data_IF_629264743683
#
_entry.id   IF_629264743683
#
_cell.length_a   1.000
_cell.length_b   1.000
_cell.length_c   1.000
_cell.angle_alpha   90.00
_cell.angle_beta   90.00
_cell.angle_gamma   90.00
#
_symmetry.space_group_name_H-M   'P 1'
#
loop_
_entity.id
_entity.type
_entity.pdbx_description
1 polymer ?
#
# COMPACT_ATOMS: atom_id res chain seq x y z
N UNK A 1 -9.88 11.96 -15.48
CA UNK A 1 -10.05 11.15 -14.28
C UNK A 1 -8.50 11.38 -13.72
N UNK A 2 -8.28 11.36 -12.55
CA UNK A 2 -7.02 11.62 -11.83
C UNK A 2 -6.85 9.76 -10.83
N UNK A 3 -6.03 9.15 -11.57
CA UNK A 3 -5.57 7.69 -10.59
C UNK A 3 -4.17 8.21 -9.66
N UNK A 4 -4.61 7.77 -8.58
CA UNK A 4 -3.30 7.53 -7.35
C UNK A 4 -2.92 6.87 -6.68
N UNK A 5 -2.01 6.22 -6.93
CA UNK A 5 -1.45 5.01 -6.42
C UNK A 5 -0.34 5.15 -5.59
N UNK A 6 -0.10 4.21 -4.17
CA UNK A 6 1.29 4.34 -3.52
C UNK A 6 1.58 2.94 -3.48
N UNK A 7 2.99 2.64 -2.76
CA UNK A 7 3.71 1.63 -2.11
C UNK A 7 4.58 2.43 -1.30
N UNK A 8 4.35 1.42 -0.23
CA UNK A 8 5.02 1.35 1.39
C UNK A 8 5.67 -0.10 1.95
N UNK A 9 6.53 -0.05 2.89
CA UNK A 9 7.00 -1.59 3.42
C UNK A 9 6.96 -1.11 4.60
N UNK A 10 6.87 -2.10 5.17
CA UNK A 10 7.15 -2.64 7.10
C UNK A 10 8.21 -4.07 7.13
N UNK A 11 8.79 -3.65 7.96
CA UNK A 11 9.55 -5.36 8.27
C UNK A 11 10.86 -5.20 8.15
N UNK A 12 11.13 -4.16 7.26
CA UNK A 12 12.65 -3.89 6.69
C UNK A 12 14.16 -4.52 7.74
N UNK A 13 14.19 -5.38 7.85
CA UNK A 13 15.58 -5.77 9.49
C UNK A 13 15.04 -6.12 11.00
N UNK A 14 13.40 -6.60 10.87
CA UNK A 14 13.00 -6.93 12.66
C UNK A 14 13.86 -8.80 12.32
N UNK A 15 14.29 -9.14 13.36
CA UNK A 15 14.84 -10.78 13.87
C UNK A 15 13.73 -11.15 13.50
N UNK A 16 11.93 -10.73 13.53
CA UNK A 16 11.27 -12.00 13.77
C UNK A 16 9.99 -11.15 12.98
N UNK A 17 9.54 -11.91 12.11
CA UNK A 17 8.48 -11.38 11.05
C UNK A 17 8.44 -11.36 9.82
N UNK A 18 7.58 -11.38 8.64
CA UNK A 18 8.02 -10.97 7.62
C UNK A 18 8.38 -9.49 7.03
N UNK A 19 9.06 -10.05 5.77
CA UNK A 19 8.64 -8.37 4.91
C UNK A 19 7.60 -7.92 4.29
N UNK A 20 6.69 -6.86 4.77
CA UNK A 20 5.06 -6.78 4.17
C UNK A 20 5.52 -5.42 3.22
N UNK A 21 5.32 -5.62 2.54
CA UNK A 21 4.75 -4.69 1.14
C UNK A 21 3.24 -4.31 0.84
N UNK A 22 3.03 -3.39 1.10
CA UNK A 22 1.65 -2.88 1.11
C UNK A 22 1.31 -2.07 -0.35
N UNK A 23 0.26 -1.85 -1.14
CA UNK A 23 0.31 -1.46 -2.45
C UNK A 23 -1.69 -0.35 -1.96
N UNK A 24 -1.75 0.62 -2.77
CA UNK A 24 -2.95 1.08 -2.82
C UNK A 24 -3.27 2.03 -4.32
N UNK A 25 -4.70 1.65 -4.62
CA UNK A 25 -4.91 2.64 -5.53
C UNK A 25 -6.25 2.98 -5.83
N UNK A 26 -6.28 4.49 -6.45
CA UNK A 26 -8.02 5.42 -6.03
C UNK A 26 -7.83 5.34 -7.37
N UNK A 27 -8.51 6.08 -7.66
CA UNK A 27 -9.08 7.14 -9.09
C UNK A 27 -10.64 8.00 -8.45
N UNK A 28 -10.29 9.56 -9.07
CA UNK A 28 -11.59 10.28 -9.19
C UNK A 28 -11.51 11.00 -9.57
N UNK A 29 -12.11 12.55 -9.66
CA UNK A 29 -11.98 13.98 -10.16
C UNK A 29 -10.48 14.50 -10.09
N UNK A 30 -10.61 15.40 -11.13
CA UNK A 30 -9.13 16.54 -11.44
C UNK A 30 -9.05 16.53 -9.64
N UNK A 31 -7.71 17.11 -9.32
CA UNK A 31 -7.81 18.00 -7.79
C UNK A 31 -8.10 17.07 -6.44
N UNK A 32 -8.79 15.96 -6.74
CA UNK A 32 -8.90 15.17 -5.68
C UNK A 32 -7.76 14.93 -4.41
N UNK A 33 -8.50 15.59 -3.54
CA UNK A 33 -7.82 15.53 -2.05
C UNK A 33 -8.24 14.36 -1.00
N UNK A 34 -7.98 12.85 -1.21
CA UNK A 34 -8.52 12.11 -0.21
C UNK A 34 -8.70 12.31 1.28
N UNK A 35 -7.49 13.09 2.12
CA UNK A 35 -7.88 13.45 3.38
C UNK A 35 -8.94 14.40 3.60
N UNK A 36 -9.04 15.52 2.69
CA UNK A 36 -10.19 16.56 2.29
C UNK A 36 -11.42 15.92 2.15
N UNK A 37 -11.84 14.76 0.87
CA UNK A 37 -12.81 14.26 1.25
C UNK A 37 -13.01 13.49 2.17
N UNK A 38 -12.64 12.83 2.51
CA UNK A 38 -12.77 11.71 3.90
C UNK A 38 -12.87 12.42 4.89
N UNK A 39 -12.62 13.89 4.64
CA UNK A 39 -12.29 14.62 6.55
C UNK A 39 -13.60 14.33 8.07
N UNK A 40 -14.54 13.53 7.06
CA UNK A 40 -15.52 13.20 8.50
C UNK A 40 -15.54 12.00 8.91
N UNK A 41 -14.60 10.74 8.70
CA UNK A 41 -14.12 9.65 8.96
C UNK A 41 -12.62 9.16 9.14
N UNK A 42 -11.72 10.29 8.45
CA UNK A 42 -10.70 9.89 8.48
C UNK A 42 -9.65 11.52 8.60
N UNK A 43 -8.73 11.21 9.39
CA UNK A 43 -7.57 12.17 9.96
C UNK A 43 -6.49 11.74 9.74
N UNK A 44 -5.23 13.08 9.10
CA UNK A 44 -4.05 12.87 9.21
C UNK A 44 -3.13 12.92 10.38
N UNK A 45 -4.00 13.48 10.94
CA UNK A 45 -3.02 14.55 12.13
C UNK A 45 -3.49 13.30 13.65
N UNK A 46 -3.34 13.83 14.57
CA UNK A 46 -3.18 12.84 15.42
C UNK A 46 -5.01 12.41 16.20
N UNK A 47 -4.80 11.29 16.63
CA UNK A 47 -5.84 10.38 17.09
C UNK A 47 -7.41 11.33 17.06
N UNK A 48 -7.95 11.28 16.37
CA UNK A 48 -9.74 11.86 17.18
C UNK A 48 -10.85 10.83 17.27
N UNK A 49 -11.64 11.05 17.99
CA UNK A 49 -12.49 9.98 18.35
C UNK A 49 -13.54 10.00 17.00
N UNK A 50 -13.66 8.54 16.77
CA UNK A 50 -14.57 8.33 15.83
C UNK A 50 -14.05 8.59 14.43
N UNK A 51 -12.79 8.78 14.11
CA UNK A 51 -12.10 8.90 12.98
C UNK A 51 -11.09 8.05 13.11
N UNK A 52 -10.86 7.11 11.86
CA UNK A 52 -9.62 6.24 11.39
C UNK A 52 -8.26 7.52 11.21
N UNK A 53 -6.94 7.02 11.60
CA UNK A 53 -5.88 7.67 11.36
C UNK A 53 -4.98 6.84 9.84
N UNK A 54 -4.86 7.90 8.48
CA UNK A 54 -4.49 7.78 7.25
C UNK A 54 -3.15 8.19 7.70
N UNK A 55 -2.23 8.04 8.13
CA UNK A 55 -0.57 8.45 8.07
C UNK A 55 0.55 7.66 7.96
N UNK A 56 1.68 8.00 8.41
CA UNK A 56 2.47 6.90 8.56
C UNK A 56 2.64 5.93 9.72
N UNK A 57 2.42 4.59 9.30
CA UNK A 57 2.25 3.80 10.26
C UNK A 57 2.44 3.81 11.52
N UNK A 58 4.22 4.05 11.74
CA UNK A 58 4.90 4.62 13.19
C UNK A 58 4.10 5.70 13.81
N UNK A 59 3.52 6.54 13.24
CA UNK A 59 2.43 7.42 13.89
C UNK A 59 1.14 7.12 14.26
N UNK A 60 0.74 6.08 13.48
CA UNK A 60 -0.64 5.32 13.94
C UNK A 60 -0.42 4.35 15.10
N UNK A 61 0.68 3.89 14.78
CA UNK A 61 1.21 2.68 15.87
C UNK A 61 1.52 3.52 17.40
N UNK A 62 1.41 4.64 17.35
CA UNK A 62 1.91 5.09 18.87
C UNK A 62 0.76 4.77 20.02
N UNK A 63 2.24 4.57 21.27
CA UNK A 63 0.88 4.52 22.20
C UNK A 63 0.19 3.36 22.55
N UNK A 64 -0.32 3.40 23.93
CA UNK A 64 -1.04 1.96 24.12
C UNK A 64 -2.45 1.43 23.25
N UNK A 65 -2.94 1.92 22.44
CA UNK A 65 -3.95 1.84 21.34
C UNK A 65 -3.39 1.97 20.18
N UNK A 66 -2.52 1.44 19.51
CA UNK A 66 -1.57 1.91 18.18
C UNK A 66 -1.84 0.70 17.82
N UNK A 67 -2.41 -0.54 17.95
CA UNK A 67 -2.35 -1.90 17.16
C UNK A 67 -3.90 -1.62 16.83
N UNK A 68 -4.51 -1.08 17.67
CA UNK A 68 -5.89 -1.11 17.91
C UNK A 68 -6.30 0.09 16.51
N UNK A 69 -5.50 0.80 16.44
CA UNK A 69 -5.53 2.03 15.61
C UNK A 69 -5.38 1.45 14.16
N UNK A 70 -4.24 0.87 13.83
CA UNK A 70 -3.44 0.29 12.47
C UNK A 70 -4.62 -0.46 12.12
N UNK A 71 -5.44 -1.60 12.80
CA UNK A 71 -6.28 -2.28 12.70
C UNK A 71 -7.79 -2.11 11.72
N UNK A 72 -8.28 -0.94 12.73
CA UNK A 72 -8.98 0.33 12.80
C UNK A 72 -8.99 0.66 11.22
N UNK A 73 -7.61 0.97 11.30
CA UNK A 73 -7.51 1.87 9.49
C UNK A 73 -7.73 0.77 8.73
N UNK A 74 -7.01 -0.13 8.60
CA UNK A 74 -6.41 -1.56 7.78
C UNK A 74 -7.88 -1.52 7.29
N UNK A 75 -8.82 -2.35 8.61
CA UNK A 75 -10.29 -3.24 7.88
C UNK A 75 -11.20 -2.04 7.96
N UNK A 76 -11.43 -1.11 8.11
CA UNK A 76 -12.36 0.22 7.59
C UNK A 76 -11.92 0.57 5.96
N UNK A 77 -10.61 0.22 5.32
CA UNK A 77 -10.67 0.26 4.19
C UNK A 77 -10.87 -0.83 3.37
N UNK A 78 -10.20 -1.59 3.99
CA UNK A 78 -11.04 -3.12 3.05
C UNK A 78 -12.22 -3.28 3.21
N UNK A 79 -13.45 -3.42 4.33
CA UNK A 79 -14.57 -2.88 4.52
C UNK A 79 -14.98 -1.86 3.30
N UNK A 80 -14.52 -0.46 3.06
CA UNK A 80 -14.65 0.11 2.31
C UNK A 80 -14.55 -0.22 0.52
N UNK A 81 -14.13 -1.48 0.60
CA UNK A 81 -13.50 -2.04 -0.99
C UNK A 81 -14.21 -3.09 -0.99
N UNK A 82 -14.66 -4.11 0.04
CA UNK A 82 -15.17 -5.37 -0.34
C UNK A 82 -16.30 -5.59 0.25
N UNK A 83 -17.00 -4.45 1.13
CA UNK A 83 -18.49 -4.31 2.01
C UNK A 83 -18.05 -5.01 3.26
N UNK A 84 -17.32 -5.76 3.73
CA UNK A 84 -17.00 -6.70 5.06
C UNK A 84 -15.94 -6.98 5.62
N UNK A 85 -15.15 -6.76 6.44
CA UNK A 85 -13.85 -6.89 7.20
C UNK A 85 -13.83 -8.53 7.25
N UNK A 86 -13.02 -9.28 6.92
CA UNK A 86 -12.46 -10.98 7.07
C UNK A 86 -12.70 -11.04 8.52
N UNK A 87 -13.30 -12.41 8.54
CA UNK A 87 -13.38 -13.00 9.79
C UNK A 87 -12.53 -13.44 10.44
N UNK A 88 -11.48 -13.83 9.72
CA UNK A 88 -9.93 -14.75 10.69
C UNK A 88 -8.39 -13.59 9.61
N UNK A 89 -7.34 -13.76 10.09
CA UNK A 89 -6.35 -13.57 9.34
C UNK A 89 -6.39 -14.61 8.63
N UNK A 90 -6.48 -15.56 8.49
CA UNK A 90 -6.48 -16.97 7.44
C UNK A 90 -7.34 -16.33 5.86
N UNK A 91 -8.76 -16.20 6.31
CA UNK A 91 -8.69 -15.62 5.27
C UNK A 91 -8.86 -13.91 4.27
N UNK A 92 -8.33 -13.67 5.29
CA UNK A 92 -7.87 -12.23 4.60
C UNK A 92 -6.65 -12.17 3.91
N UNK A 93 -5.45 -13.31 4.61
CA UNK A 93 -4.05 -13.66 3.57
C UNK A 93 -4.76 -14.44 2.24
N UNK A 94 -5.77 -14.90 2.29
CA UNK A 94 -5.98 -15.78 1.01
C UNK A 94 -6.63 -14.70 0.32
N UNK A 95 -7.35 -14.57 0.97
CA UNK A 95 -8.24 -12.86 -0.35
C UNK A 95 -7.06 -11.53 -0.80
N UNK A 96 -5.94 -11.64 -0.19
CA UNK A 96 -4.89 -11.50 -0.56
C UNK A 96 -4.23 -11.55 -1.30
N UNK A 97 -4.64 -13.19 -1.76
CA UNK A 97 -3.77 -13.84 -3.23
C UNK A 97 -2.52 -14.87 -2.51
N UNK A 98 -2.13 -14.93 -1.03
CA UNK A 98 -1.45 -15.23 -0.66
C UNK A 98 -1.49 -16.61 -0.29
N UNK A 99 -0.45 -17.74 -0.92
CA UNK A 99 -0.19 -18.93 -0.50
C UNK A 99 0.40 -19.07 0.97
N UNK A 100 -0.28 -19.92 1.63
CA UNK A 100 -0.01 -19.83 3.38
C UNK A 100 0.62 -21.09 3.41
N UNK A 101 1.16 -21.90 2.39
CA UNK A 101 1.99 -23.05 2.73
C UNK A 101 3.43 -22.92 3.05
N UNK A 102 3.91 -21.50 2.62
CA UNK A 102 5.03 -21.12 2.85
C UNK A 102 5.09 -20.43 4.31
N UNK A 103 4.49 -19.63 4.70
CA UNK A 103 4.02 -19.28 5.70
C UNK A 103 3.80 -20.26 7.19
N UNK A 104 2.84 -21.01 7.13
CA UNK A 104 2.63 -22.38 8.26
C UNK A 104 3.95 -23.16 7.88
N UNK A 105 5.04 -23.46 7.40
CA UNK A 105 6.31 -23.94 7.82
C UNK A 105 6.94 -22.98 8.95
N UNK A 106 6.26 -21.87 9.37
CA UNK A 106 7.62 -21.13 10.30
C UNK A 106 6.60 -21.64 11.41
N UNK A 107 6.75 -22.19 12.79
CA UNK A 107 6.20 -22.31 14.00
C UNK A 107 5.55 -21.95 14.71
N UNK A 108 5.48 -20.10 14.49
CA UNK A 108 4.60 -18.96 14.82
C UNK A 108 3.67 -18.52 13.76
N UNK A 109 3.38 -18.92 12.69
CA UNK A 109 2.77 -19.34 11.74
C UNK A 109 1.51 -20.24 11.32
N UNK A 110 1.60 -20.86 12.57
CA UNK A 110 0.96 -22.24 12.35
C UNK A 110 -0.50 -22.42 12.35
N UNK A 111 -1.16 -21.46 13.65
CA UNK A 111 -2.26 -20.98 13.70
C UNK A 111 -2.45 -19.38 13.28
N UNK A 112 -3.41 -19.82 11.75
CA UNK A 112 -3.64 -18.33 11.34
C UNK A 112 -5.35 -18.14 11.32
N UNK A 113 -5.82 -19.34 12.00
CA UNK A 113 -7.31 -18.70 12.23
C UNK A 113 -7.66 -17.49 13.32
N UNK A 114 -6.77 -17.13 13.56
CA UNK A 114 -6.90 -15.37 14.13
C UNK A 114 -7.99 -14.96 14.21
N UNK A 115 -9.26 -14.91 15.03
CA UNK A 115 -10.28 -14.11 14.66
C UNK A 115 -9.63 -12.08 14.35
N UNK A 116 -10.66 -11.96 13.59
CA UNK A 116 -10.29 -10.21 13.38
C UNK A 116 -11.81 -9.34 13.49
N UNK A 117 -11.82 -8.53 13.96
CA UNK A 117 -10.45 -7.55 14.71
C UNK A 117 -10.04 -8.31 15.50
N UNK A 118 -8.90 -8.18 16.28
CA UNK A 118 -8.08 -8.76 17.50
C UNK A 118 -8.79 -7.58 18.58
N UNK A 119 -8.36 -6.13 18.53
CA UNK A 119 -8.95 -5.31 19.41
C UNK A 119 -9.89 -4.11 18.91
N UNK A 120 -9.96 -4.34 17.92
CA UNK A 120 -10.95 -2.96 17.30
C UNK A 120 -12.44 -3.70 17.64
N UNK A 121 -13.34 -2.95 17.34
CA UNK A 121 -14.90 -3.44 17.70
C UNK A 121 -15.53 -3.47 15.86
N UNK A 122 -15.65 -4.49 15.70
CA UNK A 122 -16.55 -4.76 13.81
C UNK A 122 -17.75 -4.28 13.72
N UNK A 123 -18.33 -4.06 14.69
CA UNK A 123 -19.48 -3.02 13.93
C UNK A 123 -19.18 -1.87 13.95
N UNK A 124 -18.35 -0.95 14.56
CA UNK A 124 -18.02 0.27 14.67
C UNK A 124 -17.27 0.39 12.91
N UNK A 125 -16.30 -0.78 12.78
CA UNK A 125 -15.36 -1.45 11.86
C UNK A 125 -16.45 -1.27 10.03
N UNK A 126 -17.31 -2.06 10.44
CA UNK A 126 -18.25 -2.44 9.23
C UNK A 126 -19.11 -0.59 8.73
N UNK A 127 -19.76 -0.06 9.74
CA UNK A 127 -20.66 0.92 9.95
C UNK A 127 -18.94 2.03 9.17
N UNK A 128 -18.48 2.60 9.94
CA UNK A 128 -16.86 3.24 9.09
C UNK A 128 -16.43 2.90 7.88
N UNK A 129 -16.53 2.02 7.71
CA UNK A 129 -16.08 0.80 6.09
C UNK A 129 -17.26 1.78 5.15
N UNK A 130 -18.46 1.42 5.73
CA UNK A 130 -19.53 1.97 4.95
C UNK A 130 -19.63 3.32 4.29
N UNK A 131 -19.29 4.19 5.59
CA UNK A 131 -19.19 5.83 5.56
C UNK A 131 -18.41 6.17 4.72
N UNK A 132 -16.77 5.76 4.85
CA UNK A 132 -15.92 5.88 3.79
C UNK A 132 -16.25 5.72 2.51
N UNK A 133 -16.64 4.25 2.30
CA UNK A 133 -17.30 3.94 1.02
C UNK A 133 -18.68 5.15 0.02
N UNK A 134 -19.87 5.06 1.32
CA UNK A 134 -20.31 6.32 0.63
C UNK A 134 -19.53 7.55 -0.07
N UNK A 135 -18.86 8.34 1.27
CA UNK A 135 -18.13 9.27 1.20
C UNK A 135 -16.99 9.43 -0.47
N UNK A 136 -16.63 8.71 -0.86
CA UNK A 136 -15.87 8.28 -1.70
C UNK A 136 -16.96 8.38 -3.14
N UNK A 137 -17.78 7.22 -3.16
CA UNK A 137 -18.80 7.13 -4.30
C UNK A 137 -19.63 8.96 -4.49
N UNK A 138 -20.11 9.54 -3.16
CA UNK A 138 -20.45 10.83 -3.10
C UNK A 138 -19.40 12.16 -4.14
N UNK A 139 -18.20 11.85 -3.61
CA UNK A 139 -16.75 12.81 -4.10
C UNK A 139 -16.73 12.50 -5.61
N UNK A 140 -17.39 11.38 -6.44
CA UNK A 140 -16.95 10.56 -7.66
C UNK A 140 -15.50 9.96 -7.36
N UNK A 141 -15.00 9.48 -6.39
CA UNK A 141 -13.89 8.42 -6.23
C UNK A 141 -14.15 7.48 -5.89
N UNK A 142 -13.00 6.47 -6.21
CA UNK A 142 -13.54 5.20 -5.96
C UNK A 142 -11.79 4.26 -5.49
N UNK A 143 -12.33 3.54 -4.33
CA UNK A 143 -10.67 2.66 -3.97
C UNK A 143 -10.66 1.30 -4.90
N UNK A 144 -10.23 1.73 -5.89
CA UNK A 144 -9.62 0.02 -6.80
C UNK A 144 -9.37 -0.46 -6.66
N UNK A 145 -8.01 -0.79 -5.54
CA UNK A 145 -7.26 -1.98 -5.13
C UNK A 145 -6.42 -1.67 -3.57
N UNK A 146 -6.07 -2.58 -3.37
CA UNK A 146 -5.48 -2.76 -2.04
C UNK A 146 -4.89 -4.14 -1.98
N UNK A 147 -3.50 -3.74 -2.59
CA UNK A 147 -2.79 -5.35 -2.20
C UNK A 147 -1.22 -5.34 -1.30
N UNK A 148 -1.26 -6.05 -0.85
CA UNK A 148 -0.59 -6.91 0.16
C UNK A 148 0.33 -7.99 -0.24
N UNK A 149 2.29 -7.83 0.02
CA UNK A 149 2.95 -9.03 0.08
C UNK A 149 3.47 -9.30 1.30
N UNK A 150 3.27 -10.28 1.78
CA UNK A 150 4.08 -10.60 2.83
C UNK A 150 4.92 -11.50 2.55
N UNK A 151 6.87 -11.69 2.67
CA UNK A 151 7.70 -12.12 2.22
C UNK A 151 7.84 -12.96 3.81
N UNK A 152 7.87 -14.06 3.46
CA UNK A 152 8.02 -14.90 4.97
C UNK A 152 9.44 -14.93 5.11
N UNK A 153 9.93 -15.27 6.36
CA UNK A 153 11.54 -15.30 6.75
C UNK A 153 12.55 -15.92 6.14
N UNK A 154 11.78 -17.28 5.03
CA UNK A 154 12.70 -18.13 4.85
C UNK A 154 12.67 -17.73 2.98
N UNK A 155 11.71 -17.34 2.56
CA UNK A 155 11.72 -16.68 1.27
C UNK A 155 12.74 -15.36 1.24
N UNK A 156 12.74 -14.69 2.47
CA UNK A 156 13.74 -13.48 2.23
C UNK A 156 14.86 -13.72 2.22
N UNK A 157 15.51 -14.92 3.47
CA UNK A 157 16.69 -15.58 2.79
C UNK A 157 17.42 -16.36 2.12
N UNK A 158 16.17 -16.81 0.89
CA UNK A 158 16.19 -16.79 -0.96
C UNK A 158 16.94 -16.05 -1.48
N UNK A 159 15.94 -15.15 -1.31
CA UNK A 159 16.16 -13.85 -1.86
C UNK A 159 17.37 -13.06 -2.03
N UNK A 160 17.73 -12.99 -0.50
CA UNK A 160 19.30 -12.49 -0.33
C UNK A 160 20.42 -13.29 -0.80
N UNK A 161 20.20 -14.71 -0.42
CA UNK A 161 21.21 -16.06 -1.40
C UNK A 161 20.98 -15.51 -2.37
N UNK A 162 20.25 -15.29 -3.91
CA UNK A 162 20.33 -15.53 -5.08
C UNK A 162 20.86 -14.32 -5.27
N UNK A 163 20.61 -13.02 -4.67
CA UNK A 163 20.94 -11.99 -5.13
C UNK A 163 22.00 -11.18 -4.45
N UNK A 164 22.73 -11.98 -3.50
CA UNK A 164 23.76 -11.82 -2.70
C UNK A 164 23.99 -9.91 -2.22
N UNK A 165 22.95 -9.97 -2.76
CA UNK A 165 22.19 -8.39 -1.99
C UNK A 165 21.66 -7.91 -1.05
N UNK A 166 21.19 -7.40 0.07
CA UNK A 166 19.95 -6.77 1.04
C UNK A 166 19.11 -6.06 0.32
N UNK A 167 19.64 -4.98 -0.71
CA UNK A 167 18.92 -4.14 -1.14
C UNK A 167 18.82 -4.43 -2.47
N UNK A 168 18.66 -5.42 -3.17
CA UNK A 168 18.38 -5.90 -4.50
C UNK A 168 17.07 -7.16 -4.04
N UNK A 169 17.64 -7.83 -2.85
CA UNK A 169 15.73 -8.26 -2.59
C UNK A 169 15.20 -7.57 -1.78
N UNK A 170 15.67 -6.50 -1.28
CA UNK A 170 14.34 -5.94 -0.83
C UNK A 170 13.19 -5.03 -2.00
N UNK A 171 14.13 -4.51 -2.54
CA UNK A 171 13.77 -3.90 -4.12
C UNK A 171 12.63 -5.28 -4.57
N UNK A 172 13.26 -6.49 -4.85
CA UNK A 172 12.87 -7.52 -5.70
C UNK A 172 11.47 -7.64 -4.83
N UNK A 173 10.61 -7.68 -3.82
CA UNK A 173 9.51 -8.01 -2.88
C UNK A 173 9.01 -6.58 -3.18
N UNK A 174 9.38 -5.58 -3.04
CA UNK A 174 8.74 -4.19 -3.29
C UNK A 174 8.06 -4.22 -4.77
N UNK A 175 9.24 -4.62 -5.85
CA UNK A 175 8.29 -4.83 -7.51
C UNK A 175 7.77 -5.51 -7.73
N UNK A 176 6.86 -6.60 -6.79
CA UNK A 176 5.96 -7.34 -6.73
C UNK A 176 4.88 -6.44 -6.93
N UNK A 177 4.25 -5.92 -5.59
CA UNK A 177 3.65 -4.98 -5.54
C UNK A 177 3.53 -3.66 -6.77
N UNK A 178 4.64 -2.78 -6.66
CA UNK A 178 4.55 -2.01 -7.53
C UNK A 178 4.57 -2.16 -8.98
N UNK A 179 4.84 -3.55 -9.77
CA UNK A 179 4.50 -4.01 -10.97
C UNK A 179 2.88 -4.27 -10.33
N UNK A 180 2.40 -5.02 -9.82
CA UNK A 180 1.54 -5.04 -9.99
C UNK A 180 0.32 -4.02 -9.57
N UNK A 181 0.77 -2.81 -9.64
CA UNK A 181 0.02 -1.50 -9.28
C UNK A 181 -0.25 -0.82 -10.82
N UNK A 182 1.47 -1.31 -11.16
CA UNK A 182 1.46 -0.41 -12.86
C UNK A 182 0.97 -1.28 -13.81
N UNK A 183 0.77 -2.45 -13.81
CA UNK A 183 0.08 -3.17 -14.57
C UNK A 183 -1.48 -2.90 -14.35
N UNK A 184 -2.25 -2.96 -13.04
CA UNK A 184 -3.75 -2.43 -12.96
C UNK A 184 -3.88 -1.08 -13.57
N UNK A 185 -3.01 -0.34 -13.57
CA UNK A 185 -3.39 1.02 -13.96
C UNK A 185 -2.95 1.44 -15.31
N UNK A 186 -2.35 0.66 -16.06
CA UNK A 186 -1.90 1.15 -17.60
C UNK A 186 -3.24 0.90 -18.62
N UNK A 187 -3.83 -0.44 -18.16
CA UNK A 187 -5.16 -0.47 -19.04
C UNK A 187 -6.38 0.55 -18.90
N UNK A 188 -6.25 1.33 -17.44
CA UNK A 188 -7.33 2.19 -16.88
C UNK A 188 -7.34 3.43 -17.51
N UNK A 189 -6.12 4.07 -17.45
CA UNK A 189 -5.66 5.03 -18.04
C UNK A 189 -5.79 5.59 -19.05
N UNK A 190 -6.43 6.56 -19.50
CA UNK A 190 -6.79 7.21 -20.62
C UNK A 190 -5.89 8.47 -21.12
N UNK A 191 -6.02 9.00 -21.99
CA UNK A 191 -5.00 9.89 -22.62
C UNK A 191 -4.92 11.13 -22.27
N UNK A 192 -6.31 11.62 -21.54
CA UNK A 192 -6.41 13.25 -20.83
C UNK A 192 -6.34 12.38 -19.29
N UNK A 193 -6.01 11.43 -18.97
CA UNK A 193 -5.98 11.37 -17.16
C UNK A 193 -4.99 11.39 -16.74
N UNK A 194 -4.79 11.96 -15.27
CA UNK A 194 -3.62 12.10 -14.96
C UNK A 194 -3.36 11.31 -14.09
N UNK A 195 -2.20 10.58 -13.76
CA UNK A 195 -1.72 9.15 -13.29
C UNK A 195 -0.44 9.56 -12.41
N UNK A 196 -0.75 8.92 -11.21
CA UNK A 196 0.51 9.51 -10.12
C UNK A 196 0.96 8.26 -9.58
N UNK A 197 1.43 7.74 -9.33
CA UNK A 197 2.27 6.67 -8.26
C UNK A 197 3.23 6.98 -7.13
N UNK A 198 3.00 7.28 -6.20
CA UNK A 198 3.68 7.65 -5.04
C UNK A 198 3.95 6.60 -3.90
N UNK A 199 5.29 6.28 -4.18
CA UNK A 199 6.39 5.24 -3.34
C UNK A 199 7.53 5.85 -2.60
N UNK A 200 7.04 5.30 -1.49
CA UNK A 200 8.69 5.06 -0.20
C UNK A 200 9.56 4.53 -1.05
N UNK A 201 10.91 5.43 -0.49
CA UNK A 201 12.25 5.18 -0.93
C UNK A 201 12.81 3.71 -0.39
N UNK A 202 13.51 2.78 -1.49
CA UNK A 202 13.72 1.43 -1.06
C UNK A 202 15.45 1.94 -0.62
N UNK A 203 15.21 2.40 1.38
CA UNK A 203 16.40 2.36 1.61
C UNK A 203 17.39 3.73 0.96
N UNK A 204 18.66 3.85 0.77
CA UNK A 204 19.18 4.82 -0.04
C UNK A 204 19.33 4.47 -1.81
N UNK A 205 18.57 3.90 -2.07
CA UNK A 205 18.56 3.58 -3.48
C UNK A 205 18.00 5.04 -4.24
N UNK A 206 18.85 5.69 -5.45
CA UNK A 206 18.53 6.91 -5.88
C UNK A 206 18.02 6.49 -7.42
N UNK A 207 18.22 5.52 -7.98
CA UNK A 207 18.07 5.08 -9.38
C UNK A 207 17.08 4.17 -9.73
N UNK A 208 15.64 3.91 -10.35
CA UNK A 208 15.24 2.92 -10.36
C UNK A 208 14.74 2.71 -11.50
N UNK A 209 15.45 3.72 -12.91
CA UNK A 209 15.15 3.72 -14.46
C UNK A 209 14.97 2.45 -14.88
N UNK A 210 16.10 1.40 -14.60
CA UNK A 210 16.45 0.22 -15.29
C UNK A 210 15.04 -1.14 -14.87
N UNK A 211 14.85 -0.66 -13.63
CA UNK A 211 14.17 -1.36 -12.67
C UNK A 211 12.80 -1.60 -13.05
N UNK A 212 12.54 0.02 -13.34
CA UNK A 212 10.89 -0.07 -13.90
C UNK A 212 10.88 -0.40 -15.15
N UNK A 213 11.74 -0.20 -16.09
CA UNK A 213 12.19 -0.67 -17.21
C UNK A 213 11.76 -2.66 -17.72
N UNK A 214 12.20 -3.12 -16.83
CA UNK A 214 11.79 -4.85 -16.58
C UNK A 214 10.70 -4.64 -15.82
N UNK A 215 10.27 -3.96 -15.05
CA UNK A 215 8.36 -4.03 -14.91
C UNK A 215 7.53 -3.90 -15.68
N UNK A 216 8.06 -2.93 -16.84
CA UNK A 216 7.10 -2.10 -17.90
C UNK A 216 8.00 -2.34 -19.10
N UNK A 217 8.26 -3.25 -19.74
CA UNK A 217 9.00 -3.43 -20.77
C UNK A 217 8.36 -2.85 -21.83
N UNK A 218 7.22 -2.70 -22.12
CA UNK A 218 6.95 -1.75 -23.45
C UNK A 218 6.40 -0.28 -22.89
N UNK A 219 6.80 0.27 -21.90
CA UNK A 219 7.04 1.46 -21.98
C UNK A 219 8.14 2.24 -22.03
N UNK A 220 8.26 3.50 -22.75
CA UNK A 220 9.10 4.32 -22.41
C UNK A 220 9.45 5.09 -21.67
N UNK A 221 10.49 4.87 -20.77
CA UNK A 221 10.89 5.25 -18.82
C UNK A 221 12.01 6.56 -19.05
N UNK A 222 11.22 7.86 -19.04
CA UNK A 222 12.07 9.22 -18.90
C UNK A 222 12.20 9.67 -17.16
N UNK A 223 13.71 9.73 -17.25
CA UNK A 223 14.07 10.61 -15.78
C UNK A 223 13.43 11.73 -16.22
N UNK A 224 12.39 12.25 -14.65
CA UNK A 224 12.44 13.87 -14.90
C UNK A 224 13.11 14.53 -13.48
N UNK A 225 14.15 13.62 -12.76
CA UNK A 225 14.53 13.80 -11.84
C UNK A 225 15.01 13.01 -10.67
N UNK A 226 15.90 13.12 -10.38
CA UNK A 226 17.06 11.89 -9.17
C UNK A 226 17.86 13.39 -8.67
N UNK A 227 17.42 13.35 -7.63
CA UNK A 227 17.80 14.11 -6.24
C UNK A 227 17.80 13.04 -5.43
N UNK A 228 18.69 14.18 -4.31
CA UNK A 228 18.82 13.71 -2.52
C UNK A 228 16.83 13.53 -1.91
N UNK A 229 16.79 12.44 -1.51
CA UNK A 229 15.08 11.96 -1.56
C UNK A 229 14.07 12.31 -2.29
N UNK A 230 14.46 12.32 -3.33
CA UNK A 230 13.25 11.96 -4.67
C UNK A 230 13.72 11.48 -5.78
N UNK A 231 12.98 10.54 -6.44
CA UNK A 231 13.64 9.97 -7.78
C UNK A 231 12.15 10.03 -8.26
N UNK A 232 11.91 10.60 -9.99
CA UNK A 232 10.75 10.46 -10.08
C UNK A 232 10.85 10.49 -12.05
N UNK A 233 10.08 9.59 -12.11
CA UNK A 233 9.77 9.08 -13.76
C UNK A 233 8.80 9.24 -14.15
N UNK A 234 8.77 9.37 -16.07
CA UNK A 234 7.35 9.35 -16.48
C UNK A 234 7.22 7.82 -17.51
N UNK A 235 6.30 7.26 -17.31
CA UNK A 235 6.50 5.66 -17.77
C UNK A 235 5.24 6.41 -18.77
N UNK A 236 5.65 6.23 -19.89
CA UNK A 236 4.68 6.41 -21.20
C UNK A 236 4.73 4.60 -21.82
N UNK A 237 3.33 4.69 -21.98
CA UNK A 237 3.28 3.41 -22.77
C UNK A 237 1.58 3.94 -23.96
N UNK A 238 2.49 4.37 -25.50
CA UNK A 238 1.66 4.13 -26.57
C UNK A 238 0.77 5.75 -25.75
N UNK A 239 -0.22 6.00 -25.93
CA UNK A 239 -1.20 7.13 -24.96
C UNK A 239 -1.28 7.22 -23.79
N UNK A 240 -0.82 6.61 -23.11
CA UNK A 240 -1.21 6.59 -21.37
C UNK A 240 0.31 6.95 -20.80
N UNK A 241 -0.17 7.90 -19.82
CA UNK A 241 1.87 8.47 -19.27
C UNK A 241 0.91 8.04 -17.42
N UNK A 242 2.45 7.40 -16.94
CA UNK A 242 2.07 7.64 -15.14
C UNK A 242 3.30 8.54 -15.02
N UNK A 243 3.47 9.30 -13.94
CA UNK A 243 4.58 9.40 -13.23
C UNK A 243 4.80 8.80 -12.06
N UNK A 244 5.91 8.08 -11.78
CA UNK A 244 6.27 7.53 -10.66
C UNK A 244 6.86 8.20 -9.76
N UNK A 245 7.08 8.39 -8.50
CA UNK A 245 7.80 9.12 -7.90
C UNK A 245 8.17 8.07 -6.34
N UNK A 246 9.81 8.09 -6.62
CA UNK A 246 9.83 7.24 -5.55
C UNK A 246 10.29 8.59 -4.34
N UNK A 247 10.09 8.52 -3.10
CA UNK A 247 10.44 9.57 -2.25
C UNK A 247 11.03 9.47 -0.52
N UNK A 248 11.90 10.48 0.16
CA UNK A 248 11.88 9.79 1.49
C UNK A 248 10.17 10.55 2.17
N UNK A 249 9.71 9.84 3.14
CA UNK A 249 8.74 10.44 3.89
C UNK A 249 7.12 10.58 2.72
N UNK A 250 7.23 9.42 1.75
CA UNK A 250 6.36 9.38 0.32
C UNK A 250 4.64 9.27 1.14
N UNK A 251 4.72 9.08 2.51
CA UNK A 251 3.24 8.73 3.29
C UNK A 251 2.69 9.81 4.02
N UNK A 252 3.95 11.24 3.87
CA UNK A 252 2.90 12.53 4.22
C UNK A 252 2.85 13.24 2.72
N UNK A 253 2.97 12.85 1.83
CA UNK A 253 2.75 13.26 0.18
C UNK A 253 1.99 12.87 -0.26
N UNK A 254 1.16 11.44 -0.42
CA UNK A 254 0.21 11.09 -0.86
C UNK A 254 -0.45 10.25 -0.59
N UNK A 255 -2.06 10.08 0.15
CA UNK A 255 -2.69 9.33 0.64
C UNK A 255 -2.97 7.67 0.21
N UNK A 256 -2.51 7.30 -0.62
CA UNK A 256 -2.57 5.83 -0.92
C UNK A 256 -0.95 5.32 -0.53
N UNK A 257 0.01 5.99 -0.19
CA UNK A 257 0.81 5.71 0.45
C UNK A 257 0.88 5.53 1.94
N UNK A 258 0.44 6.69 1.95
CA UNK A 258 0.25 6.72 3.60
C UNK A 258 -0.80 5.46 4.23
N UNK A 259 -1.89 4.88 3.74
CA UNK A 259 -2.61 3.72 3.63
C UNK A 259 -2.17 2.74 3.91
N UNK A 260 -1.11 2.38 2.47
CA UNK A 260 -0.18 1.29 1.94
C UNK A 260 0.85 1.26 3.05
N UNK A 261 0.77 1.99 3.57
CA UNK A 261 1.92 1.70 5.39
C UNK A 261 0.98 1.29 6.22
N UNK A 262 0.05 1.55 6.38
CA UNK A 262 -0.92 0.86 7.41
C UNK A 262 -1.35 -0.19 7.11
N UNK A 263 -0.91 -0.97 5.64
CA UNK A 263 -1.56 -1.92 5.63
C UNK A 263 -0.22 -2.75 6.23
N UNK A 264 0.75 -2.40 5.49
CA UNK A 264 2.31 -3.43 5.53
C UNK A 264 2.54 -3.49 7.07
N UNK A 265 2.08 -2.64 8.10
CA UNK A 265 2.24 -2.74 9.52
C UNK A 265 1.32 -3.46 10.05
#
# INVERSE_FOLDING_TARGET
MNYLAGVDEAGLGPILGPLVVGGVTMAGPEGTAPWRLLQSHVTKLKYKKGKVRVADSKKVKQGPHGFKRLEETALVFWTALHGEPPATLHEWLVALGHDLAPLQRCPWYENLDLELPRRADRDWICLTGELVARSLRQGGCELLDISVLAVDVEEWNVLIEDTDNKSKAHFHAYAEVLGHLLHGLFPRVGKDDACTLVADRCGGRMHYQMDLKRLCPDAFITVVEEIPGTSTYNLKQASRDITVTFAERAEDRAFPTALASCFAK
#
